data_IF_600498575086
#
_entry.id   IF_600498575086
#
_cell.length_a   1.000
_cell.length_b   1.000
_cell.length_c   1.000
_cell.angle_alpha   90.00
_cell.angle_beta   90.00
_cell.angle_gamma   90.00
#
_symmetry.space_group_name_H-M   'P 1'
#
loop_
_entity.id
_entity.type
_entity.pdbx_description
1 polymer ?
#
# COMPACT_ATOMS: atom_id res chain seq x y z
N UNK A 1 -8.97 55.31 -7.05
CA UNK A 1 -8.05 54.26 -8.65
C UNK A 1 -8.58 53.11 -7.42
N UNK A 2 -9.36 52.07 -7.74
CA UNK A 2 -9.30 50.51 -7.55
C UNK A 2 -9.85 50.45 -8.81
N UNK A 3 -9.55 49.67 -9.87
CA UNK A 3 -10.32 49.04 -11.05
C UNK A 3 -10.54 47.55 -11.38
N UNK A 4 -11.93 47.53 -10.82
CA UNK A 4 -12.73 46.57 -10.95
C UNK A 4 -12.30 46.22 -13.10
N UNK A 5 -12.04 45.20 -13.67
CA UNK A 5 -11.84 44.88 -14.31
C UNK A 5 -11.27 43.65 -14.66
N UNK A 6 -11.73 42.24 -15.07
CA UNK A 6 -11.52 41.26 -16.06
C UNK A 6 -11.75 40.02 -15.48
N UNK A 7 -13.49 40.06 -15.49
CA UNK A 7 -14.11 38.88 -16.07
C UNK A 7 -13.63 38.09 -17.78
N UNK A 8 -13.10 37.69 -17.64
CA UNK A 8 -12.77 37.07 -18.51
C UNK A 8 -13.23 35.74 -18.67
N UNK A 9 -14.63 35.33 -19.60
CA UNK A 9 -14.62 34.29 -20.33
C UNK A 9 -14.04 32.82 -20.05
N UNK A 10 -14.44 31.78 -19.79
CA UNK A 10 -14.23 30.01 -19.70
C UNK A 10 -14.70 29.87 -20.67
N UNK A 11 -14.56 29.53 -21.74
CA UNK A 11 -15.49 28.72 -22.55
C UNK A 11 -15.93 27.73 -22.27
N UNK A 12 -16.94 26.40 -22.04
CA UNK A 12 -16.87 25.18 -21.79
C UNK A 12 -16.60 24.31 -22.77
N UNK A 13 -15.54 23.67 -23.27
CA UNK A 13 -15.51 22.72 -24.03
C UNK A 13 -15.49 21.71 -23.64
N UNK A 14 -16.43 20.68 -23.80
CA UNK A 14 -17.11 19.48 -23.01
C UNK A 14 -15.73 18.08 -23.81
N UNK A 15 -14.78 17.81 -23.45
CA UNK A 15 -14.39 17.10 -23.50
C UNK A 15 -13.34 16.40 -22.20
N UNK A 16 -13.57 15.27 -22.03
CA UNK A 16 -13.23 14.76 -20.20
C UNK A 16 -12.07 14.99 -19.99
N UNK A 17 -11.62 15.95 -19.82
CA UNK A 17 -10.12 16.38 -18.91
C UNK A 17 -10.41 16.02 -17.63
N UNK A 18 -9.88 14.91 -17.23
CA UNK A 18 -9.36 14.57 -15.60
C UNK A 18 -8.76 15.78 -14.82
N UNK A 19 -9.35 17.08 -14.41
CA UNK A 19 -8.27 17.91 -14.18
C UNK A 19 -7.66 17.16 -12.51
N UNK A 20 -6.17 16.70 -13.03
CA UNK A 20 -4.84 16.50 -11.85
C UNK A 20 -5.15 17.87 -11.23
N UNK A 21 -6.27 18.59 -10.79
CA UNK A 21 -5.90 19.75 -9.67
C UNK A 21 -5.36 19.46 -8.56
N UNK A 22 -4.35 20.02 -8.37
CA UNK A 22 -3.01 19.67 -7.87
C UNK A 22 -3.75 19.49 -6.21
N UNK A 23 -3.57 17.80 -5.87
CA UNK A 23 -3.92 17.26 -4.66
C UNK A 23 -3.08 18.05 -3.75
N UNK A 24 -2.90 18.10 -2.84
CA UNK A 24 -1.85 18.33 -1.61
C UNK A 24 -2.12 17.13 -1.28
N UNK A 25 -0.62 16.49 -0.71
CA UNK A 25 -0.16 15.51 -0.33
C UNK A 25 0.31 15.60 1.20
N UNK A 26 0.99 16.81 1.28
CA UNK A 26 1.64 17.19 2.68
C UNK A 26 1.15 18.92 3.08
N UNK A 27 0.95 19.22 4.24
CA UNK A 27 0.71 20.22 4.50
C UNK A 27 2.08 21.30 4.09
N UNK A 28 2.08 22.52 3.87
CA UNK A 28 3.69 23.09 3.97
C UNK A 28 4.37 22.99 5.48
N UNK A 29 3.28 23.12 6.74
CA UNK A 29 3.39 23.19 8.15
C UNK A 29 4.16 21.87 8.65
N UNK A 30 3.80 20.54 8.27
CA UNK A 30 3.55 19.36 8.47
C UNK A 30 4.73 18.43 7.59
N UNK A 31 5.39 19.61 6.83
CA UNK A 31 6.58 19.29 5.86
C UNK A 31 7.72 19.98 6.21
N UNK A 32 7.65 21.12 6.88
CA UNK A 32 8.20 21.86 8.10
C UNK A 32 8.82 21.29 9.07
N UNK A 33 7.73 20.47 9.77
CA UNK A 33 7.96 19.59 11.02
C UNK A 33 8.64 17.96 10.63
N UNK A 34 9.09 17.52 9.92
CA UNK A 34 9.46 16.22 8.88
C UNK A 34 11.15 17.10 7.85
N UNK A 35 10.85 17.94 8.01
CA UNK A 35 12.45 18.91 7.51
C UNK A 35 13.29 18.61 8.57
N UNK A 36 12.94 19.46 9.44
CA UNK A 36 13.48 19.19 10.81
C UNK A 36 13.94 18.18 11.67
N UNK A 37 13.09 17.48 11.47
CA UNK A 37 13.29 15.97 11.99
C UNK A 37 14.39 15.26 11.45
N UNK A 38 14.80 15.39 10.41
CA UNK A 38 15.54 14.71 9.14
C UNK A 38 16.62 15.05 8.93
N UNK A 39 16.97 16.62 9.58
CA UNK A 39 18.35 17.55 9.91
C UNK A 39 18.69 16.69 11.24
N UNK A 40 18.31 15.84 12.04
CA UNK A 40 18.15 15.37 13.44
C UNK A 40 19.56 14.18 13.11
N UNK A 41 19.18 14.00 11.34
CA UNK A 41 19.80 12.42 10.69
C UNK A 41 19.65 11.30 12.04
N UNK A 42 18.02 11.01 12.54
CA UNK A 42 17.73 9.74 13.12
C UNK A 42 16.78 9.50 13.05
N UNK A 43 16.13 10.25 11.83
CA UNK A 43 14.71 9.63 11.02
C UNK A 43 14.95 9.57 9.50
N UNK A 44 14.23 9.15 8.97
CA UNK A 44 13.97 8.11 7.86
C UNK A 44 15.04 6.71 7.51
N UNK A 45 15.16 6.15 8.57
CA UNK A 45 16.72 5.36 8.29
C UNK A 45 15.90 3.90 8.34
N UNK A 46 14.84 3.36 7.89
CA UNK A 46 14.23 2.13 8.02
C UNK A 46 14.06 1.27 7.03
N UNK A 47 14.38 2.40 5.90
CA UNK A 47 14.34 1.35 4.54
C UNK A 47 15.61 0.35 4.54
N UNK A 48 16.52 0.07 4.57
CA UNK A 48 17.45 -1.04 4.93
C UNK A 48 16.83 -2.06 5.31
N UNK A 49 15.97 -2.13 6.43
CA UNK A 49 15.05 -3.41 6.81
C UNK A 49 14.18 -4.46 6.01
N UNK A 50 13.93 -4.05 5.09
CA UNK A 50 13.30 -4.60 3.78
C UNK A 50 13.60 -4.98 2.75
N UNK A 51 15.26 -4.48 2.56
CA UNK A 51 16.54 -5.26 1.35
C UNK A 51 15.84 -6.43 0.81
N UNK A 52 15.69 -7.58 1.62
CA UNK A 52 15.84 -9.16 1.27
C UNK A 52 14.28 -9.47 0.34
N UNK A 53 13.53 -8.46 1.34
CA UNK A 53 11.85 -8.56 0.86
C UNK A 53 11.73 -7.85 -0.71
N UNK A 54 12.15 -6.97 -0.93
CA UNK A 54 12.39 -5.62 -2.16
C UNK A 54 13.09 -6.68 -3.21
N UNK A 55 14.43 -7.48 -2.99
CA UNK A 55 14.81 -7.98 -3.89
C UNK A 55 14.29 -9.36 -4.58
N UNK A 56 13.81 -9.99 -3.47
CA UNK A 56 12.54 -11.26 -3.83
C UNK A 56 11.52 -10.78 -4.92
N UNK A 57 11.07 -9.42 -4.56
CA UNK A 57 9.61 -9.03 -5.58
C UNK A 57 10.20 -8.39 -6.89
N UNK A 58 11.50 -8.02 -6.78
CA UNK A 58 12.49 -7.51 -7.76
C UNK A 58 12.30 -8.58 -8.56
N UNK A 59 13.09 -9.61 -8.28
CA UNK A 59 13.43 -10.76 -9.49
C UNK A 59 11.91 -11.84 -9.58
N UNK A 60 11.24 -11.76 -8.48
CA UNK A 60 9.92 -12.19 -8.95
C UNK A 60 9.26 -11.74 -10.25
N UNK A 61 9.09 -10.50 -9.85
CA UNK A 61 8.44 -9.48 -11.25
C UNK A 61 9.06 -8.81 -11.88
N UNK A 62 10.33 -9.30 -12.16
CA UNK A 62 11.45 -8.65 -13.34
C UNK A 62 11.12 -6.86 -13.28
N UNK A 63 11.46 -6.35 -12.19
CA UNK A 63 11.67 -5.12 -11.96
C UNK A 63 12.75 -4.28 -12.41
N UNK A 64 12.34 -3.41 -13.56
CA UNK A 64 13.70 -2.51 -13.99
C UNK A 64 13.41 -1.18 -13.29
N UNK A 65 12.70 -0.73 -13.21
CA UNK A 65 12.18 0.50 -12.20
C UNK A 65 11.35 0.72 -10.83
N UNK A 66 12.37 1.00 -9.85
CA UNK A 66 11.27 1.13 -8.59
C UNK A 66 11.21 2.56 -8.36
N UNK A 67 10.00 3.05 -7.54
CA UNK A 67 10.32 4.48 -6.65
C UNK A 67 10.08 4.13 -5.71
N UNK A 68 11.17 4.47 -4.71
CA UNK A 68 11.40 4.72 -3.30
C UNK A 68 10.52 6.05 -2.26
N UNK A 69 9.16 5.68 -1.79
CA UNK A 69 8.32 7.17 -1.54
C UNK A 69 8.53 6.73 -0.48
N UNK A 70 8.88 8.24 0.10
CA UNK A 70 9.47 8.47 1.28
C UNK A 70 10.82 8.14 1.82
N UNK A 71 11.66 8.35 0.97
CA UNK A 71 12.88 7.71 1.00
C UNK A 71 13.89 7.84 2.30
N UNK A 72 13.56 9.35 2.72
CA UNK A 72 14.28 9.77 3.82
C UNK A 72 16.11 9.91 3.64
N UNK A 73 16.68 8.74 4.60
CA UNK A 73 17.92 8.63 3.81
C UNK A 73 18.47 7.92 3.06
N UNK A 74 17.71 7.42 2.01
CA UNK A 74 17.65 6.59 1.10
C UNK A 74 19.05 5.09 1.25
N UNK A 75 18.29 4.52 2.79
CA UNK A 75 18.94 3.52 3.21
C UNK A 75 18.87 2.61 2.38
N UNK A 76 17.50 2.21 1.87
CA UNK A 76 16.85 1.33 1.07
C UNK A 76 18.21 1.48 -0.32
N UNK A 77 17.99 2.29 -1.20
CA UNK A 77 18.32 2.55 -2.39
C UNK A 77 20.08 2.24 -2.42
N UNK A 78 20.73 2.78 -1.11
CA UNK A 78 22.23 2.42 -0.83
C UNK A 78 22.22 0.84 -0.71
N UNK A 79 21.57 0.42 0.09
CA UNK A 79 21.90 -1.15 0.17
C UNK A 79 21.26 -1.78 -0.95
N UNK A 80 20.39 -1.27 -2.17
CA UNK A 80 20.48 -2.28 -3.26
C UNK A 80 21.56 -2.07 -4.50
N UNK A 81 22.26 -0.56 -4.07
CA UNK A 81 23.23 -0.16 -5.05
C UNK A 81 24.07 -1.58 -6.09
N UNK A 82 23.99 -2.70 -5.41
CA UNK A 82 24.55 -3.53 -5.93
C UNK A 82 24.24 -4.02 -7.66
N UNK A 83 22.46 -3.72 -7.09
CA UNK A 83 21.57 -4.35 -8.55
C UNK A 83 21.83 -3.19 -9.60
N UNK A 84 22.40 -3.70 -10.79
CA UNK A 84 22.81 -3.42 -12.06
C UNK A 84 21.93 -2.80 -12.93
N UNK A 85 20.40 -3.54 -12.72
CA UNK A 85 20.04 -3.85 -13.85
C UNK A 85 18.51 -2.86 -13.66
N UNK A 86 18.25 -2.27 -12.81
CA UNK A 86 17.54 -1.40 -11.26
C UNK A 86 17.53 0.04 -11.74
N UNK A 87 16.67 0.77 -12.14
CA UNK A 87 16.77 2.38 -11.99
C UNK A 87 15.88 2.38 -10.53
N UNK A 88 16.28 2.89 -9.62
CA UNK A 88 15.98 3.46 -8.18
C UNK A 88 16.02 4.90 -8.05
N UNK A 89 14.61 5.46 -8.45
CA UNK A 89 14.40 6.76 -7.90
C UNK A 89 14.14 7.43 -6.26
N UNK A 90 14.59 8.12 -5.39
CA UNK A 90 14.12 8.14 -4.41
C UNK A 90 13.06 9.60 -4.15
N UNK A 91 12.30 9.32 -3.34
CA UNK A 91 11.00 10.44 -3.76
C UNK A 91 10.85 10.81 -1.55
N UNK A 92 11.13 12.26 -1.24
CA UNK A 92 10.49 12.51 -0.11
C UNK A 92 10.30 13.87 -0.03
N UNK A 93 9.00 14.48 -0.02
CA UNK A 93 8.26 15.76 -0.48
C UNK A 93 9.12 16.85 1.39
N UNK A 94 10.02 16.14 2.36
CA UNK A 94 10.38 16.87 3.38
C UNK A 94 11.97 16.91 3.08
N UNK A 95 12.37 16.42 2.07
CA UNK A 95 13.85 16.71 1.88
C UNK A 95 14.00 17.63 0.48
N UNK A 96 14.79 18.56 -0.12
CA UNK A 96 14.91 19.16 -0.99
C UNK A 96 15.42 18.59 -2.15
N UNK A 97 16.26 17.85 -2.01
CA UNK A 97 16.87 17.18 -3.19
C UNK A 97 15.86 16.31 -3.76
N UNK A 98 15.06 15.51 -2.74
CA UNK A 98 14.69 14.53 -3.08
C UNK A 98 12.38 14.63 -3.66
N UNK A 99 12.79 15.89 -3.40
CA UNK A 99 11.26 16.99 -3.43
C UNK A 99 10.60 16.17 -5.10
N UNK A 100 11.64 16.60 -5.86
CA UNK A 100 10.82 16.65 -7.19
C UNK A 100 9.71 15.33 -7.46
N UNK A 101 8.37 15.44 -8.16
CA UNK A 101 7.86 14.69 -8.49
C UNK A 101 8.16 13.26 -9.22
N UNK A 102 8.45 12.10 -8.84
CA UNK A 102 8.89 10.80 -9.61
C UNK A 102 8.25 10.38 -10.57
N UNK A 103 8.75 10.06 -11.32
CA UNK A 103 7.66 9.13 -12.77
C UNK A 103 6.95 8.00 -12.08
N UNK A 104 6.30 7.63 -12.67
CA UNK A 104 5.87 6.49 -12.65
C UNK A 104 6.85 5.03 -12.69
N UNK A 105 6.99 4.00 -12.03
CA UNK A 105 7.39 2.89 -11.85
C UNK A 105 7.19 1.57 -11.90
N UNK A 106 7.93 0.19 -12.25
CA UNK A 106 7.51 -0.97 -12.22
C UNK A 106 6.98 -1.38 -10.47
N UNK A 107 7.64 -1.05 -9.82
CA UNK A 107 7.62 -1.01 -8.18
C UNK A 107 8.02 0.29 -7.75
N UNK A 108 7.03 0.20 -6.52
CA UNK A 108 6.52 1.28 -5.63
C UNK A 108 6.80 0.95 -4.14
N UNK A 109 7.70 1.39 -3.50
CA UNK A 109 8.07 1.01 -2.18
C UNK A 109 7.89 2.11 -1.25
N UNK A 110 7.37 1.85 -0.48
CA UNK A 110 6.39 3.36 0.71
C UNK A 110 6.24 2.24 2.12
N UNK A 111 7.60 3.06 2.72
CA UNK A 111 7.64 2.03 3.96
C UNK A 111 8.03 2.83 5.30
N UNK A 112 7.33 2.82 6.50
CA UNK A 112 7.12 3.99 7.42
C UNK A 112 7.21 5.46 6.91
N UNK A 113 5.85 5.21 6.41
CA UNK A 113 5.70 6.48 6.05
C UNK A 113 4.02 6.71 5.61
N UNK A 114 3.28 6.23 5.26
CA UNK A 114 1.35 6.08 6.04
C UNK A 114 0.76 6.25 6.88
N UNK A 115 1.56 5.99 7.49
CA UNK A 115 1.13 6.61 9.42
C UNK A 115 1.30 7.62 9.59
N UNK A 116 2.54 8.49 9.16
CA UNK A 116 2.84 9.73 9.08
C UNK A 116 1.60 10.94 8.64
N UNK A 117 1.27 10.37 7.55
CA UNK A 117 0.28 11.09 6.75
C UNK A 117 -0.93 11.69 7.51
N UNK A 118 -0.58 13.33 6.91
CA UNK A 118 -2.24 14.07 7.75
C UNK A 118 -3.44 13.44 7.56
N UNK A 119 -4.53 13.00 8.67
CA UNK A 119 -5.61 12.21 8.01
C UNK A 119 -6.23 12.80 6.43
N UNK A 120 -6.26 13.85 6.12
CA UNK A 120 -7.05 14.82 5.49
C UNK A 120 -6.24 14.91 3.97
N UNK A 121 -5.03 14.27 4.06
CA UNK A 121 -4.28 14.10 2.83
C UNK A 121 -3.58 12.90 2.28
N UNK A 122 -4.61 11.64 3.35
CA UNK A 122 -4.04 10.01 3.07
C UNK A 122 -4.42 9.74 2.28
N UNK A 123 -6.11 9.68 1.52
CA UNK A 123 -6.25 9.49 0.34
C UNK A 123 -5.50 10.21 -0.89
N UNK A 124 -5.57 11.10 -0.82
CA UNK A 124 -4.87 11.56 -1.93
C UNK A 124 -3.16 10.99 -2.06
N UNK A 125 -2.60 10.79 -1.25
CA UNK A 125 -1.12 10.01 -0.94
C UNK A 125 -1.41 8.61 -1.14
N UNK A 126 -2.43 7.52 -0.93
CA UNK A 126 -2.95 6.83 -2.11
C UNK A 126 -2.96 6.78 -3.36
N UNK A 127 -3.94 7.42 -3.69
CA UNK A 127 -4.32 7.98 -5.04
C UNK A 127 -2.90 8.31 -5.87
N UNK A 128 -1.70 9.03 -5.51
CA UNK A 128 -0.72 9.00 -5.83
C UNK A 128 0.12 7.81 -5.85
N UNK A 129 0.34 7.24 -5.14
CA UNK A 129 0.95 6.15 -5.00
C UNK A 129 1.01 4.95 -6.15
N UNK A 130 -1.16 4.73 -6.37
CA UNK A 130 -1.27 4.13 -6.97
C UNK A 130 -1.50 4.58 -8.89
N UNK A 131 -1.36 5.73 -8.90
CA UNK A 131 -0.83 6.86 -9.83
C UNK A 131 0.65 6.18 -10.52
N UNK A 132 1.71 6.09 -9.50
CA UNK A 132 2.94 6.09 -9.65
C UNK A 132 3.38 4.66 -9.72
N UNK A 133 2.52 3.28 -9.66
CA UNK A 133 2.74 2.28 -9.73
C UNK A 133 1.59 1.74 -10.91
N UNK A 134 3.01 0.99 -11.93
CA UNK A 134 2.54 0.20 -12.98
C UNK A 134 2.32 -1.32 -12.59
N UNK A 135 3.54 -1.85 -12.00
CA UNK A 135 2.84 -3.15 -11.80
C UNK A 135 2.60 -3.71 -10.47
N UNK A 136 4.04 -3.55 -9.32
CA UNK A 136 3.24 -3.70 -8.15
C UNK A 136 4.11 -2.72 -7.15
N UNK A 137 3.19 -2.78 -6.12
CA UNK A 137 3.47 -1.62 -4.70
C UNK A 137 4.07 -2.08 -3.38
N UNK A 138 4.91 -2.33 -2.61
CA UNK A 138 5.85 -2.59 -1.57
C UNK A 138 5.58 -1.93 -0.09
N UNK A 139 4.21 -2.30 0.60
CA UNK A 139 4.55 -1.10 1.61
C UNK A 139 4.14 -1.93 3.13
N UNK A 140 5.02 -0.97 4.25
CA UNK A 140 5.21 -1.38 5.13
C UNK A 140 4.51 -0.39 6.29
N UNK A 141 3.59 -0.61 6.94
CA UNK A 141 2.80 -0.01 7.93
C UNK A 141 3.08 0.27 9.05
N UNK A 142 3.77 0.60 10.41
CA UNK A 142 3.48 0.91 11.14
C UNK A 142 1.94 1.14 11.99
N UNK A 143 1.28 -0.14 12.80
CA UNK A 143 -0.29 0.82 13.10
C UNK A 143 -0.28 0.54 14.97
N UNK A 144 1.16 0.84 15.41
CA UNK A 144 1.12 1.34 16.81
C UNK A 144 1.52 3.18 17.04
N UNK A 145 2.20 3.77 18.04
CA UNK A 145 2.47 4.35 18.25
C UNK A 145 4.41 4.53 17.72
N UNK A 146 4.81 5.45 17.04
CA UNK A 146 5.87 5.97 16.98
C UNK A 146 6.63 6.03 18.02
N UNK A 147 8.65 6.07 17.87
CA UNK A 147 8.73 6.48 19.54
C UNK A 147 9.61 7.82 19.16
N UNK A 148 9.00 8.57 18.15
CA UNK A 148 9.26 10.27 18.60
C UNK A 148 7.63 10.67 18.35
N UNK A 149 8.62 12.14 19.00
CA UNK A 149 7.55 12.99 19.04
C UNK A 149 7.68 14.47 18.06
N UNK A 150 6.43 14.81 17.54
CA UNK A 150 6.88 16.29 16.59
C UNK A 150 7.06 17.40 17.71
N UNK A 151 7.68 18.55 16.89
CA UNK A 151 7.92 19.89 17.89
C UNK A 151 6.50 20.04 18.20
N UNK A 152 5.57 20.01 17.66
CA UNK A 152 4.35 20.38 18.20
C UNK A 152 3.26 18.94 19.13
N UNK A 153 4.29 18.26 19.85
CA UNK A 153 3.71 17.48 20.70
C UNK A 153 2.81 16.56 20.06
N UNK A 154 3.24 16.43 19.09
CA UNK A 154 1.75 15.02 18.59
C UNK A 154 3.08 13.66 18.35
N UNK A 155 2.58 12.53 18.37
CA UNK A 155 2.97 11.13 18.40
C UNK A 155 3.46 11.51 16.41
N UNK A 156 4.42 11.24 16.25
CA UNK A 156 5.01 11.28 14.87
C UNK A 156 3.95 10.22 13.94
N UNK A 157 3.43 8.74 14.32
CA UNK A 157 2.58 8.20 13.45
C UNK A 157 0.94 9.34 13.84
N UNK A 158 0.78 9.83 13.37
CA UNK A 158 -0.67 9.97 13.32
C UNK A 158 -1.64 9.16 12.93
N UNK A 159 -1.58 8.28 12.50
CA UNK A 159 -2.59 7.23 11.69
C UNK A 159 -2.11 5.64 12.63
N UNK A 160 -2.55 5.73 13.64
CA UNK A 160 -2.06 4.39 14.77
C UNK A 160 -3.84 3.47 14.66
N UNK A 161 -3.67 3.05 13.26
CA UNK A 161 -5.21 2.10 12.87
C UNK A 161 -4.69 1.02 12.43
N UNK A 162 -5.70 -0.47 12.94
CA UNK A 162 -5.11 -1.52 12.78
C UNK A 162 -5.74 -1.72 11.26
N UNK A 163 -5.19 -3.08 10.64
CA UNK A 163 -5.41 -3.88 10.01
C UNK A 163 -6.90 -3.90 8.68
N UNK A 164 -7.90 -4.01 9.72
CA UNK A 164 -9.41 -3.68 9.29
C UNK A 164 -9.21 -2.43 8.64
N UNK A 165 -9.09 -1.06 8.93
CA UNK A 165 -9.28 -0.04 8.69
C UNK A 165 -8.36 -0.05 7.53
N UNK A 166 -7.10 -0.03 7.33
CA UNK A 166 -5.84 -0.02 6.15
C UNK A 166 -6.34 -0.54 4.63
N UNK A 167 -7.13 -2.10 5.12
CA UNK A 167 -7.04 -2.75 4.15
C UNK A 167 -8.26 -2.28 2.82
N UNK A 168 -9.39 -2.09 3.59
CA UNK A 168 -10.33 -1.05 2.70
C UNK A 168 -9.92 -0.30 1.56
N UNK A 169 -9.29 0.76 2.27
CA UNK A 169 -8.11 2.11 1.82
C UNK A 169 -7.68 1.46 0.51
N UNK A 170 -6.45 0.54 0.72
CA UNK A 170 -5.37 0.12 -0.19
C UNK A 170 -6.49 -1.08 -1.42
N UNK A 171 -7.40 -1.62 -0.90
CA UNK A 171 -8.07 -2.46 -2.24
C UNK A 171 -8.88 -1.59 -2.73
N UNK A 172 -9.10 -0.57 -2.12
CA UNK A 172 -9.60 0.82 -3.28
C UNK A 172 -8.86 0.52 -4.32
N UNK A 173 -7.76 0.56 -4.39
CA UNK A 173 -6.78 0.95 -4.77
C UNK A 173 -5.79 -0.01 -6.17
N UNK A 174 -5.82 -1.11 -5.17
CA UNK A 174 -4.88 -1.70 -5.68
C UNK A 174 -5.37 -3.56 -5.65
N UNK A 175 -5.13 -4.29 -5.85
CA UNK A 175 -5.10 -6.03 -6.39
C UNK A 175 -4.05 -6.59 -5.17
N UNK A 176 -4.73 -7.16 -3.67
CA UNK A 176 -3.98 -8.02 -3.07
C UNK A 176 -2.87 -8.83 -3.33
N UNK A 177 -1.35 -9.05 -3.51
CA UNK A 177 -1.00 -10.45 -3.48
C UNK A 177 -0.46 -10.79 -2.44
N UNK A 178 0.19 -10.21 -1.19
CA UNK A 178 0.64 -10.97 -0.29
C UNK A 178 0.16 -9.83 0.56
N UNK A 179 -0.28 -10.51 2.52
CA UNK A 179 -0.17 -9.63 3.28
C UNK A 179 0.55 -10.57 4.71
N UNK A 180 1.12 -9.67 5.10
CA UNK A 180 1.14 -10.42 6.26
C UNK A 180 1.13 -9.37 7.41
N UNK A 181 0.38 -9.98 8.89
CA UNK A 181 0.22 -9.14 9.80
C UNK A 181 0.88 -9.39 10.96
N UNK A 182 1.95 -8.38 11.08
CA UNK A 182 2.91 -8.87 12.18
C UNK A 182 2.47 -7.92 13.27
N UNK A 183 2.61 -8.60 14.72
CA UNK A 183 1.62 -7.63 15.66
C UNK A 183 1.80 -6.50 16.29
N UNK A 184 2.35 -5.59 15.42
CA UNK A 184 2.55 -3.74 14.98
C UNK A 184 2.44 -3.46 14.01
N UNK A 185 2.90 -4.41 12.70
CA UNK A 185 3.57 -4.07 11.37
C UNK A 185 2.96 -4.61 10.13
N UNK A 186 2.13 -3.78 9.14
CA UNK A 186 1.36 -4.55 8.30
C UNK A 186 2.07 -4.54 6.82
N UNK A 187 2.36 -5.59 6.30
CA UNK A 187 3.65 -5.69 5.17
C UNK A 187 2.68 -6.41 4.57
N UNK A 188 2.69 -5.56 2.83
CA UNK A 188 1.44 -5.72 2.25
C UNK A 188 2.45 -5.84 1.15
N UNK A 189 2.41 -7.11 -0.07
CA UNK A 189 2.42 -6.62 -1.40
C UNK A 189 0.90 -6.42 -2.00
N UNK A 190 1.08 -5.53 -3.10
CA UNK A 190 0.09 -5.06 -3.76
C UNK A 190 0.25 -5.16 -5.63
N UNK A 191 -0.36 -5.58 -6.16
CA UNK A 191 -0.55 -5.42 -7.94
C UNK A 191 -1.30 -4.26 -8.11
N UNK A 192 -1.18 -3.72 -8.95
CA UNK A 192 -2.17 -2.97 -10.25
C UNK A 192 -3.12 -3.53 -10.69
N UNK A 193 -4.03 -2.58 -9.95
CA UNK A 193 -5.44 -2.46 -10.00
C UNK A 193 -5.90 -2.47 -11.57
N UNK A 194 -5.83 -3.54 -12.64
CA UNK A 194 -6.21 -3.50 -14.06
C UNK A 194 -8.11 -3.39 -13.64
N UNK A 195 -8.76 -2.77 -14.49
CA UNK A 195 -10.46 -2.63 -14.64
C UNK A 195 -11.28 -3.73 -15.21
N UNK A 196 -10.15 -5.20 -15.90
CA UNK A 196 -10.58 -6.05 -15.88
C UNK A 196 -10.56 -7.40 -14.80
N UNK A 197 -10.69 -7.23 -13.59
CA UNK A 197 -10.71 -7.96 -12.73
C UNK A 197 -11.90 -7.80 -11.24
N UNK A 198 -12.78 -7.76 -11.53
CA UNK A 198 -13.73 -8.67 -10.67
C UNK A 198 -13.68 -9.44 -10.45
N UNK A 199 -12.61 -9.23 -9.09
CA UNK A 199 -12.74 -10.74 -8.09
C UNK A 199 -12.25 -10.28 -6.45
N UNK A 200 -12.49 -8.74 -6.72
CA UNK A 200 -12.13 -7.99 -5.37
C UNK A 200 -13.17 -8.05 -4.42
N UNK A 201 -14.00 -8.30 -4.61
CA UNK A 201 -15.38 -7.86 -3.28
C UNK A 201 -15.34 -8.99 -2.89
N UNK A 202 -15.13 -10.34 -3.54
CA UNK A 202 -15.05 -11.79 -2.74
C UNK A 202 -14.30 -11.95 -2.21
N UNK A 203 -12.92 -11.94 -2.93
CA UNK A 203 -11.90 -11.77 -1.78
C UNK A 203 -11.93 -10.90 -0.71
N UNK A 204 -11.85 -9.74 -0.83
CA UNK A 204 -12.15 -8.31 0.09
C UNK A 204 -12.52 -9.13 1.32
N UNK A 205 -13.97 -9.46 1.15
CA UNK A 205 -14.67 -10.03 2.28
C UNK A 205 -14.35 -10.88 2.51
N UNK A 206 -14.36 -12.48 2.35
CA UNK A 206 -13.31 -13.82 2.32
C UNK A 206 -11.96 -13.54 3.77
N UNK A 207 -11.58 -12.71 3.12
CA UNK A 207 -9.90 -12.10 3.71
C UNK A 207 -10.30 -10.78 5.32
N UNK A 208 -11.41 -9.97 4.65
CA UNK A 208 -12.11 -9.54 5.87
C UNK A 208 -12.11 -10.57 7.45
N UNK A 209 -13.28 -11.57 6.58
CA UNK A 209 -13.97 -12.40 7.56
C UNK A 209 -13.14 -12.89 7.95
N UNK A 210 -11.88 -13.19 7.35
CA UNK A 210 -10.41 -14.19 8.05
C UNK A 210 -9.99 -13.58 9.29
N UNK A 211 -9.12 -11.95 8.93
CA UNK A 211 -8.79 -11.41 9.51
C UNK A 211 -9.35 -11.15 10.68
N UNK A 212 -10.69 -10.72 10.82
CA UNK A 212 -11.65 -10.69 11.95
C UNK A 212 -11.14 -11.77 13.10
N UNK A 213 -10.20 -12.72 13.07
CA UNK A 213 -10.67 -13.82 13.67
C UNK A 213 -8.46 -13.82 13.98
N UNK A 214 -8.24 -13.23 15.41
CA UNK A 214 -7.07 -13.35 16.04
C UNK A 214 -6.21 -14.38 16.00
N UNK A 215 -6.23 -15.30 15.16
CA UNK A 215 -5.62 -16.63 14.57
C UNK A 215 -4.89 -16.76 13.42
N UNK A 216 -4.68 -15.48 12.37
CA UNK A 216 -4.30 -15.69 11.52
C UNK A 216 -2.98 -14.75 11.40
N UNK A 217 -2.04 -15.55 10.97
CA UNK A 217 -0.56 -14.34 11.27
C UNK A 217 -1.18 -14.07 9.79
N UNK A 218 -0.74 -14.53 8.48
CA UNK A 218 -0.78 -13.95 7.39
C UNK A 218 -1.11 -14.57 6.28
N UNK A 219 -1.96 -13.89 4.80
CA UNK A 219 -2.29 -14.56 3.68
C UNK A 219 -1.57 -14.28 2.53
N UNK A 220 -1.63 -15.13 1.48
CA UNK A 220 -1.24 -14.74 0.22
C UNK A 220 -1.56 -15.01 -0.72
N UNK A 221 -1.95 -14.41 -1.77
CA UNK A 221 -2.66 -14.40 -3.41
C UNK A 221 -1.41 -14.72 -4.59
N UNK A 222 -1.46 -15.55 -5.22
CA UNK A 222 -0.47 -15.63 -5.96
C UNK A 222 -1.30 -15.32 -7.45
N UNK A 223 -2.44 -14.75 -7.67
CA UNK A 223 -3.48 -14.38 -8.33
C UNK A 223 -4.62 -15.97 -8.98
N UNK A 224 -4.01 -17.60 -8.31
CA UNK A 224 -4.71 -18.12 -8.71
C UNK A 224 -5.29 -18.96 -7.48
N UNK A 225 -4.56 -18.67 -6.46
CA UNK A 225 -4.36 -19.25 -5.33
C UNK A 225 -4.18 -18.84 -3.85
N UNK A 226 -5.86 -18.68 -3.16
CA UNK A 226 -5.54 -17.77 -1.59
C UNK A 226 -4.81 -19.00 -0.51
N UNK A 227 -3.97 -18.59 -0.28
CA UNK A 227 -3.25 -19.70 0.91
C UNK A 227 -3.03 -18.46 2.36
N UNK A 228 -3.72 -19.40 3.68
CA UNK A 228 -4.00 -18.77 4.62
C UNK A 228 -3.46 -19.31 5.64
N UNK A 229 -2.37 -18.54 6.56
CA UNK A 229 -1.43 -19.54 6.99
C UNK A 229 -2.18 -18.75 8.72
N UNK A 230 -2.41 -20.19 9.59
CA UNK A 230 -2.70 -19.94 10.94
C UNK A 230 -2.27 -20.54 11.80
N UNK A 231 -2.02 -19.99 13.13
CA UNK A 231 -1.51 -20.16 14.73
C UNK A 231 -1.71 -22.03 14.79
N UNK A 232 -3.12 -22.42 14.75
CA UNK A 232 -3.34 -23.71 15.41
C UNK A 232 -4.35 -24.31 14.04
N UNK A 233 -3.71 -25.69 14.58
CA UNK A 233 -4.49 -27.16 13.70
C UNK A 233 -5.69 -27.21 13.86
N UNK A 234 -6.30 -27.23 15.22
CA UNK A 234 -7.76 -27.23 15.54
C UNK A 234 -8.74 -26.26 14.27
N UNK A 235 -8.14 -25.08 14.02
CA UNK A 235 -9.08 -24.62 12.82
C UNK A 235 -9.22 -24.84 11.63
N UNK A 236 -8.39 -25.76 11.40
CA UNK A 236 -8.36 -26.03 9.88
C UNK A 236 -9.50 -26.69 9.78
N UNK A 237 -9.74 -27.85 10.22
CA UNK A 237 -10.82 -28.66 10.53
C UNK A 237 -12.58 -27.98 10.83
N UNK A 238 -12.56 -26.92 11.41
CA UNK A 238 -13.56 -25.88 11.68
C UNK A 238 -14.12 -25.03 10.94
N UNK A 239 -13.05 -24.31 9.78
CA UNK A 239 -12.77 -23.00 8.85
C UNK A 239 -13.64 -23.93 7.33
N UNK A 240 -12.51 -24.68 6.68
CA UNK A 240 -13.10 -25.37 5.66
C UNK A 240 -14.29 -25.50 5.58
N UNK A 241 -15.13 -26.06 6.10
CA UNK A 241 -16.95 -26.19 5.91
C UNK A 241 -17.30 -24.97 5.84
N UNK A 242 -16.74 -24.04 6.59
CA UNK A 242 -17.30 -22.49 6.11
C UNK A 242 -17.13 -21.89 5.12
N UNK A 243 -15.32 -21.76 4.61
CA UNK A 243 -15.32 -21.45 3.29
C UNK A 243 -16.32 -22.15 2.50
N UNK A 244 -15.98 -23.42 2.21
CA UNK A 244 -16.57 -24.77 1.48
C UNK A 244 -18.66 -24.00 1.10
N UNK A 245 -19.02 -23.58 2.22
CA UNK A 245 -20.41 -23.38 2.00
C UNK A 245 -20.21 -21.96 1.32
N UNK A 246 -19.48 -20.94 1.89
CA UNK A 246 -19.56 -19.61 1.26
C UNK A 246 -19.29 -19.52 -0.54
N UNK A 247 -18.51 -20.66 -0.42
CA UNK A 247 -18.05 -20.94 -2.26
C UNK A 247 -19.38 -21.50 -2.76
N UNK A 248 -20.19 -22.69 -1.96
CA UNK A 248 -21.39 -23.23 -2.18
C UNK A 248 -22.58 -22.14 -2.97
N UNK A 249 -22.35 -21.10 -1.56
CA UNK A 249 -23.26 -20.39 -1.97
C UNK A 249 -23.51 -19.13 -2.60
N UNK A 250 -22.25 -18.64 -2.93
CA UNK A 250 -21.95 -18.03 -4.60
C UNK A 250 -22.07 -19.01 -5.86
N UNK A 251 -22.01 -20.53 -5.54
CA UNK A 251 -21.80 -21.04 -7.05
C UNK A 251 -24.05 -21.09 -7.31
N UNK A 252 -24.42 -21.22 -6.01
CA UNK A 252 -26.16 -21.19 -5.85
C UNK A 252 -26.94 -19.71 -6.61
N UNK A 253 -26.07 -18.59 -6.30
CA UNK A 253 -26.69 -17.28 -6.64
C UNK A 253 -26.20 -17.09 -7.86
N UNK A 254 -25.39 -17.73 -8.77
CA UNK A 254 -25.17 -16.92 -9.98
C UNK A 254 -24.22 -16.13 -9.92
N UNK A 255 -23.27 -15.53 -8.85
CA UNK A 255 -21.92 -14.87 -8.50
C UNK A 255 -21.46 -15.32 -8.82
N UNK A 256 -21.04 -16.67 -9.07
CA UNK A 256 -19.53 -17.43 -9.51
C UNK A 256 -19.90 -17.56 -11.02
N UNK A 257 -20.83 -17.62 -11.60
CA UNK A 257 -20.90 -17.68 -13.26
C UNK A 257 -20.48 -16.74 -13.67
N UNK A 258 -20.26 -15.15 -13.45
CA UNK A 258 -20.03 -13.80 -13.65
C UNK A 258 -18.41 -14.13 -13.44
N UNK A 259 -17.82 -14.64 -12.07
CA UNK A 259 -16.72 -14.91 -11.99
C UNK A 259 -16.38 -16.32 -12.59
N UNK A 260 -15.62 -16.17 -13.54
CA UNK A 260 -14.82 -17.04 -14.16
C UNK A 260 -13.70 -17.67 -13.54
N UNK A 261 -13.50 -18.01 -12.07
CA UNK A 261 -12.74 -18.35 -11.53
C UNK A 261 -12.21 -20.16 -12.20
N UNK A 262 -11.58 -19.74 -13.83
CA UNK A 262 -10.56 -20.79 -13.70
C UNK A 262 -9.57 -21.51 -13.21
N UNK A 263 -9.78 -22.26 -11.98
CA UNK A 263 -9.25 -23.23 -11.31
C UNK A 263 -8.02 -22.65 -10.39
N UNK A 264 -9.10 -21.51 -9.70
CA UNK A 264 -8.02 -21.42 -8.28
C UNK A 264 -8.50 -22.86 -7.03
N UNK A 265 -7.38 -22.70 -6.24
CA UNK A 265 -7.28 -23.26 -5.52
C UNK A 265 -6.93 -22.85 -3.92
N UNK A 266 -7.81 -22.75 -3.01
CA UNK A 266 -7.49 -22.56 -1.88
C UNK A 266 -6.77 -23.36 -0.74
N UNK A 267 -5.50 -22.69 -0.95
CA UNK A 267 -4.82 -23.73 -0.15
C UNK A 267 -4.26 -23.18 1.28
N UNK A 268 -4.62 -24.00 3.01
CA UNK A 268 -4.69 -23.79 3.60
C UNK A 268 -3.11 -24.47 4.14
N UNK A 269 -1.97 -23.20 4.51
CA UNK A 269 -0.69 -23.80 5.00
C UNK A 269 -0.69 -23.93 6.25
N UNK A 270 0.26 -24.61 7.21
CA UNK A 270 -0.01 -24.17 8.69
C UNK A 270 1.59 -24.00 8.43
N UNK A 271 1.77 -22.89 9.91
CA UNK A 271 3.19 -22.68 9.93
C UNK A 271 3.04 -23.27 11.22
N UNK A 272 3.95 -24.21 11.59
CA UNK A 272 4.95 -24.49 12.74
C UNK A 272 5.59 -23.54 13.24
N UNK A 273 6.17 -22.36 14.18
CA UNK A 273 6.41 -21.99 14.95
C UNK A 273 7.57 -22.69 15.91
#
# INVERSE_FOLDING_TARGET
MYNSKLFNSFQFNNNGIKFHKYLMLISQEYKSLNSDLHQTGNFGKSGHRWVKYIEMVIDQFQITSLVDYGAGQQTLKKNLAHLQNISITSYDPAISELSAPPAPAKLVTCTDVLEHIEPEYLDNVLDHLESLTQQAAFFVIPTGPASKTLADGRNAHLIQKPLEWWLPKLLARFNLISLNNMTSDIVILLGKKNKAIELNEFIEKTVMDLLATDKINSVSFDGLSLNVFTKSRSWRNRFLPRLLSLIKLGKRTGVSEKIKIKQGVIRLVLVRF
#
